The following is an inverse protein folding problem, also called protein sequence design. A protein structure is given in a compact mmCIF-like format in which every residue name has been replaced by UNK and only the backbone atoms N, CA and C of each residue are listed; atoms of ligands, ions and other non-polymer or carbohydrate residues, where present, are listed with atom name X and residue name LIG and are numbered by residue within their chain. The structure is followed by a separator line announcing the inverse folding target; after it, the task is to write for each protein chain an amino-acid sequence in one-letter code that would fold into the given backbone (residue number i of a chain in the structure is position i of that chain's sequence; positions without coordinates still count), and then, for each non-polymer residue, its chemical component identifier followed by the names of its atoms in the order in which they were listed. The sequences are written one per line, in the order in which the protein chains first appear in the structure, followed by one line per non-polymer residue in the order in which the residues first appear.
data_IF_079348343864
#
_entry.id   IF_079348343864
#
_cell.length_a   1.000
_cell.length_b   1.000
_cell.length_c   1.000
_cell.angle_alpha   90.00
_cell.angle_beta   90.00
_cell.angle_gamma   90.00
#
_symmetry.space_group_name_H-M   'P 1'
#
loop_
_entity.id
_entity.type
_entity.pdbx_description
1 polymer ?
#
# COMPACT_ATOMS: atom_id res chain seq x y z
N UNK A 1 -3.34 -3.61 -14.72
CA UNK A 1 -3.87 -4.47 -13.28
C UNK A 1 -2.78 -5.57 -13.16
N UNK A 2 -2.66 -6.09 -11.96
CA UNK A 2 -1.80 -7.11 -12.02
C UNK A 2 -2.61 -8.41 -11.60
N UNK A 3 -2.07 -9.66 -12.18
CA UNK A 3 -2.91 -11.00 -12.05
C UNK A 3 -3.29 -10.92 -10.36
N UNK A 4 -2.17 -11.04 -9.98
CA UNK A 4 -2.60 -11.21 -8.31
C UNK A 4 -4.19 -10.20 -8.23
N UNK A 5 -4.15 -8.83 -8.75
CA UNK A 5 -5.65 -7.90 -8.49
C UNK A 5 -6.54 -8.66 -8.78
N UNK A 6 -6.16 -9.64 -9.94
CA UNK A 6 -7.44 -10.21 -11.02
C UNK A 6 -8.25 -11.42 -10.10
N UNK A 7 -6.84 -12.35 -9.78
CA UNK A 7 -7.22 -13.65 -9.45
C UNK A 7 -7.94 -13.21 -7.90
N UNK A 8 -7.67 -12.18 -6.90
CA UNK A 8 -8.27 -11.72 -5.92
C UNK A 8 -9.97 -11.42 -6.46
N UNK A 9 -10.33 -10.78 -6.62
CA UNK A 9 -10.96 -9.93 -7.35
C UNK A 9 -12.18 -11.47 -8.01
N UNK A 10 -11.62 -12.02 -8.81
CA UNK A 10 -12.41 -13.49 -8.87
C UNK A 10 -12.51 -14.55 -8.03
N UNK A 11 -11.85 -14.70 -6.83
CA UNK A 11 -11.93 -15.14 -5.57
C UNK A 11 -12.59 -14.87 -4.51
N UNK A 12 -13.00 -13.45 -4.36
CA UNK A 12 -13.71 -12.76 -3.37
C UNK A 12 -15.00 -12.39 -3.75
N UNK A 13 -15.86 -12.59 -5.13
CA UNK A 13 -16.67 -11.53 -5.55
C UNK A 13 -17.24 -12.56 -6.81
N UNK A 14 -18.83 -12.69 -6.50
CA UNK A 14 -19.36 -13.56 -7.01
C UNK A 14 -19.30 -13.34 -8.65
N UNK A 15 -18.73 -14.32 -9.41
CA UNK A 15 -18.81 -13.94 -11.17
C UNK A 15 -19.86 -13.61 -11.56
N UNK A 16 -20.00 -11.97 -11.82
CA UNK A 16 -20.63 -11.68 -13.03
C UNK A 16 -21.51 -12.74 -14.11
N UNK A 17 -22.33 -13.50 -14.26
CA UNK A 17 -22.57 -13.84 -15.46
C UNK A 17 -23.16 -12.81 -16.90
N UNK A 18 -22.67 -13.19 -17.84
CA UNK A 18 -23.35 -12.48 -18.83
C UNK A 18 -24.53 -12.14 -19.32
N UNK A 19 -25.15 -11.17 -18.76
CA UNK A 19 -26.28 -10.93 -19.49
C UNK A 19 -27.29 -10.87 -18.15
N UNK A 20 -26.95 -10.58 -16.97
CA UNK A 20 -27.27 -10.11 -15.56
C UNK A 20 -26.74 -8.82 -14.92
N UNK A 21 -27.39 -7.94 -15.20
CA UNK A 21 -26.81 -6.71 -14.15
C UNK A 21 -25.98 -7.43 -12.82
N UNK A 22 -25.13 -6.94 -12.54
CA UNK A 22 -24.30 -7.37 -10.98
C UNK A 22 -25.61 -6.74 -10.05
N UNK A 23 -25.69 -7.56 -9.37
CA UNK A 23 -26.36 -7.19 -7.80
C UNK A 23 -25.29 -6.10 -6.49
N UNK A 24 -24.22 -6.06 -7.07
CA UNK A 24 -22.86 -5.83 -6.20
C UNK A 24 -22.78 -4.44 -7.48
N UNK A 25 -21.81 -3.58 -6.59
CA UNK A 25 -20.69 -2.57 -7.04
C UNK A 25 -19.46 -2.58 -6.10
N UNK A 26 -18.47 -2.49 -6.97
CA UNK A 26 -17.47 -2.60 -6.25
C UNK A 26 -17.32 -0.77 -5.91
N UNK A 27 -16.80 -0.63 -4.70
CA UNK A 27 -16.59 0.99 -4.48
C UNK A 27 -15.12 1.33 -4.59
N UNK A 28 -14.60 1.88 -5.63
CA UNK A 28 -12.78 2.18 -5.40
C UNK A 28 -12.14 3.75 -5.23
N UNK A 29 -11.01 3.81 -5.15
CA UNK A 29 -10.65 5.62 -4.62
C UNK A 29 -10.38 6.03 -5.42
N UNK A 30 -9.77 5.44 -6.59
CA UNK A 30 -9.25 6.05 -7.84
C UNK A 30 -10.28 5.36 -9.37
N UNK A 31 -10.80 6.63 -9.97
CA UNK A 31 -11.91 6.41 -10.71
C UNK A 31 -11.32 5.88 -11.67
N UNK A 32 -9.87 5.84 -12.38
CA UNK A 32 -8.64 5.28 -13.50
C UNK A 32 -8.72 3.74 -13.23
N UNK A 33 -8.34 3.42 -11.80
CA UNK A 33 -8.43 2.07 -11.46
C UNK A 33 -9.38 1.71 -11.95
N UNK A 34 -10.78 2.50 -11.58
CA UNK A 34 -11.74 1.47 -11.15
C UNK A 34 -12.51 1.32 -13.06
N UNK A 35 -12.05 2.17 -13.63
CA UNK A 35 -12.14 1.97 -15.14
C UNK A 35 -11.58 1.01 -15.89
N UNK A 36 -10.20 0.44 -15.19
CA UNK A 36 -9.21 -0.96 -15.93
C UNK A 36 -9.56 -2.09 -15.25
N UNK A 37 -10.42 -2.03 -14.21
CA UNK A 37 -10.71 -3.54 -13.55
C UNK A 37 -12.14 -3.83 -13.97
N UNK A 38 -13.03 -2.63 -14.60
CA UNK A 38 -14.49 -2.70 -15.11
C UNK A 38 -14.05 -3.03 -16.45
N UNK A 39 -12.99 -2.95 -17.27
CA UNK A 39 -12.68 -3.71 -18.40
C UNK A 39 -12.33 -4.97 -18.69
N UNK A 40 -11.54 -5.06 -17.44
CA UNK A 40 -10.82 -6.55 -17.17
C UNK A 40 -11.66 -7.56 -17.01
N UNK A 41 -12.07 -7.35 -15.73
CA UNK A 41 -13.23 -8.21 -15.22
C UNK A 41 -14.78 -7.99 -15.02
N UNK A 42 -15.26 -7.21 -15.82
CA UNK A 42 -16.40 -6.75 -16.40
C UNK A 42 -17.79 -6.52 -14.78
N UNK A 43 -16.74 -5.87 -13.91
CA UNK A 43 -17.31 -5.80 -12.59
C UNK A 43 -17.73 -4.25 -12.57
N UNK A 44 -19.04 -3.66 -12.06
CA UNK A 44 -19.09 -2.82 -12.08
C UNK A 44 -18.65 -1.69 -10.86
N UNK A 45 -17.88 -1.11 -11.36
CA UNK A 45 -17.09 0.00 -10.31
C UNK A 45 -17.82 1.45 -10.15
N UNK A 46 -17.66 1.62 -8.84
CA UNK A 46 -18.20 3.28 -8.90
C UNK A 46 -17.11 3.73 -7.72
N UNK A 47 -16.93 5.44 -8.36
CA UNK A 47 -15.84 6.19 -7.46
C UNK A 47 -17.12 7.40 -7.39
N UNK A 48 -17.69 7.46 -5.71
CA UNK A 48 -18.53 8.34 -5.59
C UNK A 48 -17.66 8.48 -4.30
N UNK A 49 -18.03 10.47 -3.96
CA UNK A 49 -17.59 11.07 -2.33
C UNK A 49 -17.77 10.30 -1.55
N UNK A 50 -19.33 9.47 -1.15
CA UNK A 50 -19.46 8.57 -0.48
C UNK A 50 -18.89 7.15 -0.13
N UNK A 51 -18.53 6.86 -1.08
CA UNK A 51 -17.36 5.38 -1.15
C UNK A 51 -16.13 6.32 -0.70
N UNK A 52 -15.27 7.57 -0.93
CA UNK A 52 -14.32 7.84 -0.75
C UNK A 52 -14.51 8.46 0.85
N UNK A 53 -15.53 8.66 1.62
CA UNK A 53 -15.77 8.91 2.74
C UNK A 53 -15.35 7.95 3.44
N UNK A 54 -16.39 6.55 2.64
CA UNK A 54 -16.40 5.32 3.57
C UNK A 54 -15.28 4.32 3.61
N UNK A 55 -14.06 4.61 2.45
CA UNK A 55 -12.99 4.59 2.72
C UNK A 55 -11.86 5.02 3.58
N UNK A 56 -12.19 6.88 3.72
CA UNK A 56 -11.54 7.36 4.91
C UNK A 56 -11.62 7.15 6.18
N UNK A 57 -13.09 6.13 6.60
CA UNK A 57 -13.26 5.63 8.04
C UNK A 57 -12.56 4.54 8.12
N UNK A 58 -12.94 3.45 7.11
CA UNK A 58 -11.94 2.14 7.26
C UNK A 58 -10.62 2.55 7.34
N UNK A 59 -10.05 3.05 6.61
CA UNK A 59 -8.53 3.48 6.98
C UNK A 59 -8.10 4.10 8.21
N UNK A 60 -8.77 5.07 9.24
CA UNK A 60 -8.94 5.90 10.09
C UNK A 60 -9.12 4.63 11.17
N UNK A 61 -10.00 3.97 11.22
CA UNK A 61 -10.77 2.60 12.21
C UNK A 61 -10.16 1.27 11.60
N UNK A 62 -8.62 0.70 10.51
CA UNK A 62 -8.01 0.05 9.97
C UNK A 62 -7.74 -0.97 11.20
N UNK A 63 -7.02 -0.30 12.33
CA UNK A 63 -6.76 -1.00 13.26
C UNK A 63 -8.07 -1.88 14.22
N UNK A 64 -9.13 -1.63 14.44
CA UNK A 64 -10.23 -2.06 14.71
C UNK A 64 -10.52 -3.02 13.80
N UNK A 65 -10.67 -3.16 12.54
CA UNK A 65 -11.12 -4.28 11.90
C UNK A 65 -10.32 -5.14 11.88
N UNK A 66 -9.34 -5.40 12.05
CA UNK A 66 -8.70 -6.75 12.24
C UNK A 66 -7.77 -7.02 13.27
N UNK A 67 -8.61 -7.68 14.09
CA UNK A 67 -8.44 -8.60 15.65
C UNK A 67 -7.05 -9.18 15.64
N UNK A 68 -6.25 -9.30 14.63
CA UNK A 68 -5.01 -9.89 14.51
C UNK A 68 -3.68 -9.05 14.66
N UNK A 69 -4.00 -7.84 14.17
CA UNK A 69 -2.88 -6.47 12.91
C UNK A 69 -2.72 -5.91 14.52
N UNK A 70 -1.46 -6.37 15.05
CA UNK A 70 -0.83 -5.26 15.42
C UNK A 70 -0.38 -3.97 15.34
N UNK A 71 -0.69 -2.97 15.58
CA UNK A 71 -0.35 -1.47 15.59
C UNK A 71 1.13 -0.94 15.29
N UNK A 72 1.34 -1.76 16.12
CA UNK A 72 3.46 -1.55 15.96
C UNK A 72 3.70 -2.19 14.57
N UNK A 73 3.15 -3.68 13.69
CA UNK A 73 3.17 -4.14 12.88
C UNK A 73 3.25 -3.53 11.63
N UNK A 74 1.72 -2.60 11.66
CA UNK A 74 1.08 -2.03 10.54
C UNK A 74 2.38 -0.89 10.35
N UNK A 75 2.40 0.16 11.75
CA UNK A 75 4.00 1.03 11.36
C UNK A 75 4.74 0.46 10.27
N UNK A 76 5.84 -0.63 10.78
CA UNK A 76 6.82 -1.00 10.30
C UNK A 76 6.73 -1.01 9.12
N UNK A 77 5.56 -1.97 8.70
CA UNK A 77 5.17 -2.52 7.13
C UNK A 77 4.33 -1.22 6.50
N UNK A 78 4.16 0.11 7.05
CA UNK A 78 3.97 1.22 6.04
C UNK A 78 5.88 1.54 6.12
N UNK A 79 6.60 1.63 6.95
CA UNK A 79 7.79 2.27 6.92
C UNK A 79 8.81 1.51 5.88
N UNK A 80 8.47 0.22 5.79
CA UNK A 80 9.00 -0.71 4.97
C UNK A 80 8.77 -0.72 3.94
N UNK A 81 7.12 -0.34 3.43
CA UNK A 81 6.35 0.09 2.01
C UNK A 81 7.28 1.23 1.48
N UNK A 82 7.32 2.45 2.22
CA UNK A 82 7.73 3.47 2.02
C UNK A 82 9.05 3.67 1.85
N UNK A 83 10.08 3.26 2.23
CA UNK A 83 11.19 2.77 1.84
C UNK A 83 11.64 2.01 0.60
N UNK A 84 10.94 0.84 0.75
CA UNK A 84 11.18 0.45 -1.03
C UNK A 84 10.22 1.23 -1.94
N UNK A 85 9.65 1.84 -1.93
CA UNK A 85 8.34 2.54 -2.80
C UNK A 85 9.67 3.58 -3.21
N UNK A 86 9.92 4.65 -2.03
CA UNK A 86 10.75 5.40 -2.14
C UNK A 86 11.99 5.18 -2.96
N UNK A 87 12.91 4.07 -2.56
CA UNK A 87 14.46 3.87 -3.07
C UNK A 87 13.81 3.32 -4.61
N UNK A 88 12.21 2.88 -4.97
CA UNK A 88 12.38 2.39 -6.23
C UNK A 88 12.29 3.35 -7.21
N UNK A 89 11.85 4.60 -6.69
CA UNK A 89 11.04 5.67 -7.69
C UNK A 89 12.35 6.95 -7.63
N UNK A 90 12.97 6.73 -6.50
CA UNK A 90 14.54 7.71 -6.42
C UNK A 90 15.69 7.10 -7.33
N UNK A 91 15.80 5.62 -7.64
CA UNK A 91 16.41 4.89 -8.10
C UNK A 91 16.72 5.15 -10.06
N UNK A 92 15.53 5.87 -10.43
CA UNK A 92 15.52 6.22 -11.73
C UNK A 92 16.59 7.23 -12.05
N UNK A 93 17.16 8.10 -10.63
CA UNK A 93 18.84 8.89 -11.26
C UNK A 93 19.98 7.48 -11.03
N UNK A 94 20.51 6.89 -11.74
CA UNK A 94 21.64 6.32 -11.87
C UNK A 94 22.99 6.78 -10.96
N UNK A 95 22.77 8.39 -10.95
CA UNK A 95 23.89 9.40 -11.12
C UNK A 95 24.57 9.51 -9.00
N UNK A 96 23.58 9.25 -8.09
CA UNK A 96 23.86 9.23 -6.89
C UNK A 96 24.54 7.89 -6.09
N UNK A 97 25.05 7.21 -6.20
CA UNK A 97 26.03 6.80 -5.43
C UNK A 97 27.00 7.81 -4.92
N UNK A 98 26.26 8.42 -4.12
CA UNK A 98 27.55 8.57 -2.98
C UNK A 98 26.45 9.31 -1.74
N UNK A 99 26.30 8.92 -0.48
CA UNK A 99 26.70 9.36 0.87
C UNK A 99 27.54 8.01 1.74
N UNK A 100 28.33 7.41 1.48
CA UNK A 100 29.48 7.01 2.53
C UNK A 100 30.34 7.66 2.69
N UNK A 101 30.00 8.61 3.61
CA UNK A 101 30.79 9.82 4.26
C UNK A 101 30.74 10.16 5.41
N UNK A 102 29.64 9.18 5.93
CA UNK A 102 29.08 9.39 7.42
C UNK A 102 28.97 8.45 8.23
N UNK A 103 29.78 7.43 8.45
CA UNK A 103 29.94 6.77 9.70
C UNK A 103 31.26 6.50 10.00
N UNK A 104 31.97 7.14 10.78
CA UNK A 104 33.31 6.55 11.43
C UNK A 104 33.90 8.23 12.04
N UNK A 105 33.01 8.97 13.25
CA UNK A 105 33.78 9.42 14.37
C UNK A 105 32.55 9.39 15.49
N UNK A 106 32.87 8.43 16.07
CA UNK A 106 32.81 8.91 17.77
C UNK A 106 33.12 7.67 18.46
N UNK A 107 34.71 7.70 18.68
CA UNK A 107 35.18 6.30 19.24
C UNK A 107 35.39 7.61 20.66
N UNK A 108 34.62 8.17 21.38
CA UNK A 108 35.06 9.30 22.27
C UNK A 108 35.76 8.80 23.50
N UNK A 109 37.20 9.06 23.90
CA UNK A 109 38.11 9.07 24.70
C UNK A 109 37.28 9.02 25.85
N UNK A 110 37.23 7.67 26.83
CA UNK A 110 37.16 7.88 28.75
C UNK A 110 37.74 6.38 28.96
N UNK A 111 38.52 6.27 29.28
CA UNK A 111 39.15 7.30 30.50
C UNK A 111 40.96 6.79 31.44
N UNK A 112 41.22 8.05 31.48
CA UNK A 112 42.85 8.27 32.39
C UNK A 112 42.44 6.92 33.61
N UNK A 113 43.62 6.04 33.57
CA UNK A 113 44.68 6.26 34.91
C UNK A 113 45.59 5.10 35.28
N UNK A 114 47.07 5.69 35.72
CA UNK A 114 48.24 5.19 36.06
C UNK A 114 48.09 3.44 36.05
N UNK A 115 49.47 3.04 35.79
CA UNK A 115 50.59 2.72 36.63
C UNK A 115 52.14 2.39 36.02
#
# INVERSE_FOLDING_TARGET
MTDELRNFLELNLPKVKEGKKAKYSLGIMEPKVGSHISEATRIPCQSNEFVQELLRVVRLHFDQFIDQLKKSDLEKAQLGLGHSYSRAKVKFNVNRVDNMGVVFVAFSRAGQNSE
#
